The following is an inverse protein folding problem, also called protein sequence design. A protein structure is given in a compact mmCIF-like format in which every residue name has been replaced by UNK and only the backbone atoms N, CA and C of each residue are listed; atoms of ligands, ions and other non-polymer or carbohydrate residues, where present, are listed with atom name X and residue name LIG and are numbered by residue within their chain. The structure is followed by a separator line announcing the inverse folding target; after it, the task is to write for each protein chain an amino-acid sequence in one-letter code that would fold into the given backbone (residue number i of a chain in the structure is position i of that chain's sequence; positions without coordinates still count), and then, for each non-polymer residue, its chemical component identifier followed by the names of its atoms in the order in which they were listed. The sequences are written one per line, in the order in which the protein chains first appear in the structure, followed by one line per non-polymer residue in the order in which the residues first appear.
data_IF_150798422482
#
_entry.id   IF_150798422482
#
_cell.length_a   1.000
_cell.length_b   1.000
_cell.length_c   1.000
_cell.angle_alpha   90.00
_cell.angle_beta   90.00
_cell.angle_gamma   90.00
#
_symmetry.space_group_name_H-M   'P 1'
#
loop_
_entity.id
_entity.type
_entity.pdbx_description
1 polymer ?
#
# COMPACT_ATOMS: atom_id res chain seq x y z
N UNK A 1 -11.45 7.47 -20.24
CA UNK A 1 -10.59 6.62 -19.62
C UNK A 1 -9.71 7.55 -19.76
N UNK A 2 -9.04 6.94 -18.11
CA UNK A 2 -7.86 7.30 -17.35
C UNK A 2 -6.55 7.33 -18.44
N UNK A 3 -5.99 8.72 -18.19
CA UNK A 3 -4.73 8.34 -19.43
C UNK A 3 -3.87 7.66 -18.79
N UNK A 4 -2.96 6.54 -19.28
CA UNK A 4 -1.39 5.85 -18.72
C UNK A 4 -0.77 6.52 -18.18
N UNK A 5 -0.72 7.58 -18.40
CA UNK A 5 0.13 8.41 -16.74
C UNK A 5 -0.59 8.06 -15.37
N UNK A 6 -1.96 8.19 -15.05
CA UNK A 6 -2.27 8.82 -13.83
C UNK A 6 -2.40 6.98 -13.87
N UNK A 7 -2.97 5.76 -15.01
CA UNK A 7 -2.76 4.64 -14.33
C UNK A 7 -1.31 4.01 -13.57
N UNK A 8 -0.29 4.80 -14.47
CA UNK A 8 1.22 4.36 -14.47
C UNK A 8 1.37 5.20 -12.56
N UNK A 9 0.77 6.42 -12.17
CA UNK A 9 0.99 7.51 -10.78
C UNK A 9 0.00 6.37 -9.93
N UNK A 10 -1.07 5.54 -9.92
CA UNK A 10 -2.23 4.75 -9.37
C UNK A 10 -0.80 3.81 -8.84
N UNK A 11 -0.62 3.01 -9.80
CA UNK A 11 0.37 1.73 -9.35
C UNK A 11 1.15 1.63 -8.87
N UNK A 12 1.84 3.00 -9.46
CA UNK A 12 3.14 3.23 -8.34
C UNK A 12 3.06 3.13 -6.74
N UNK A 13 1.80 4.16 -6.66
CA UNK A 13 1.09 4.36 -5.30
C UNK A 13 0.73 3.00 -4.79
N UNK A 14 0.05 2.03 -5.16
CA UNK A 14 -0.68 0.93 -4.67
C UNK A 14 1.00 -0.18 -4.50
N UNK A 15 2.03 0.20 -5.32
CA UNK A 15 2.79 -0.54 -4.99
C UNK A 15 3.62 -0.08 -3.68
N UNK A 16 3.84 1.04 -3.59
CA UNK A 16 4.33 1.81 -2.22
C UNK A 16 2.98 1.16 -1.04
N UNK A 17 1.89 1.46 -1.20
CA UNK A 17 0.93 0.63 0.03
C UNK A 17 1.52 -0.65 0.26
N UNK A 18 1.76 -1.54 -0.72
CA UNK A 18 1.82 -3.41 -0.55
C UNK A 18 2.65 -3.10 0.24
N UNK A 19 4.11 -2.28 -0.05
CA UNK A 19 5.46 -2.20 0.77
C UNK A 19 5.02 -1.90 2.01
N UNK A 20 4.73 -0.94 2.36
CA UNK A 20 4.03 -0.58 3.59
C UNK A 20 3.42 -2.12 4.11
N UNK A 21 2.87 -2.02 4.05
CA UNK A 21 1.83 -3.46 4.10
C UNK A 21 2.01 -4.39 4.91
N UNK A 22 2.95 -5.22 4.09
CA UNK A 22 3.88 -6.20 4.00
C UNK A 22 4.77 -5.96 5.02
N UNK A 23 5.46 -4.84 5.67
CA UNK A 23 6.35 -4.54 6.53
C UNK A 23 5.23 -4.21 8.22
N UNK A 24 4.17 -4.00 8.19
CA UNK A 24 3.56 -3.61 9.14
C UNK A 24 2.71 -4.97 9.41
N UNK A 25 2.89 -5.69 8.49
CA UNK A 25 2.20 -7.46 8.98
C UNK A 25 3.08 -8.21 9.36
N UNK A 26 4.63 -7.93 9.04
CA UNK A 26 5.78 -8.66 9.69
C UNK A 26 5.59 -8.70 10.70
N UNK A 27 5.97 -7.64 11.28
CA UNK A 27 5.80 -7.13 12.67
C UNK A 27 4.53 -7.24 13.70
N UNK A 28 3.17 -7.43 13.18
CA UNK A 28 2.33 -7.05 13.34
C UNK A 28 1.59 -8.43 14.34
N UNK A 29 1.90 -9.04 15.37
CA UNK A 29 1.02 -9.99 16.07
C UNK A 29 0.09 -9.61 16.95
N UNK A 30 -0.67 -10.38 17.31
CA UNK A 30 -2.11 -10.21 18.51
C UNK A 30 -1.67 -9.24 19.29
N UNK A 31 -0.83 -9.90 19.94
CA UNK A 31 -0.54 -8.68 21.62
C UNK A 31 0.38 -7.16 21.56
N UNK A 32 0.83 -7.44 20.02
CA UNK A 32 1.71 -5.60 19.59
C UNK A 32 0.78 -5.15 18.95
N UNK A 33 0.48 -3.78 19.63
CA UNK A 33 -0.55 -1.95 19.53
C UNK A 33 -0.20 -1.93 18.03
N UNK A 34 -1.16 -2.21 17.61
CA UNK A 34 -0.84 -0.93 15.71
C UNK A 34 0.02 0.58 16.26
N UNK A 35 -0.04 0.89 17.14
CA UNK A 35 0.47 1.40 17.39
C UNK A 35 1.98 1.56 17.50
N UNK A 36 2.50 1.06 17.91
CA UNK A 36 3.46 0.33 18.44
C UNK A 36 4.14 -0.30 17.09
N UNK A 37 3.84 -0.90 16.35
CA UNK A 37 4.22 -1.45 15.43
C UNK A 37 4.67 -0.27 14.20
N UNK A 38 3.27 0.66 13.95
CA UNK A 38 4.15 2.13 13.41
C UNK A 38 5.07 2.62 13.97
N UNK A 39 5.43 3.16 15.22
CA UNK A 39 6.28 3.79 15.49
C UNK A 39 7.65 2.81 15.68
N UNK A 40 7.79 2.41 16.09
CA UNK A 40 8.88 1.14 15.70
C UNK A 40 9.76 0.46 14.37
N UNK A 41 8.43 0.36 13.18
CA UNK A 41 8.47 -0.22 11.97
C UNK A 41 8.11 0.05 11.08
N UNK A 42 7.14 0.88 11.23
CA UNK A 42 6.39 1.62 9.56
C UNK A 42 7.27 2.82 9.42
N UNK A 43 7.06 3.67 10.89
CA UNK A 43 7.49 5.09 10.61
C UNK A 43 9.06 5.35 9.90
N UNK A 44 9.58 4.59 10.96
CA UNK A 44 11.24 4.84 10.53
C UNK A 44 11.64 4.47 9.12
N UNK A 45 10.83 3.34 8.86
CA UNK A 45 11.45 3.23 7.22
C UNK A 45 10.67 4.03 6.18
N UNK A 46 9.50 3.72 6.59
CA UNK A 46 8.56 4.77 4.93
C UNK A 46 8.16 6.07 5.29
N UNK A 47 7.98 6.20 6.18
CA UNK A 47 8.07 8.26 6.58
C UNK A 47 6.67 8.50 6.58
N UNK A 48 5.60 7.61 6.93
CA UNK A 48 4.47 7.85 6.77
C UNK A 48 3.48 7.95 8.18
N UNK A 49 2.17 8.80 8.03
CA UNK A 49 1.18 8.87 9.38
C UNK A 49 0.86 7.56 9.27
N UNK A 50 0.13 7.82 10.91
CA UNK A 50 -1.00 6.91 11.46
C UNK A 50 -2.12 6.61 11.03
N UNK A 51 -2.78 7.68 10.35
CA UNK A 51 -3.57 7.88 9.21
C UNK A 51 -3.62 7.04 7.93
N UNK A 52 -2.51 7.17 7.58
CA UNK A 52 -2.04 6.90 6.26
C UNK A 52 -1.63 5.38 6.21
N UNK A 53 -1.51 5.01 7.36
CA UNK A 53 -1.00 3.34 7.53
C UNK A 53 -2.55 2.67 8.16
N UNK A 54 -3.39 3.38 8.39
CA UNK A 54 -5.06 2.69 8.66
C UNK A 54 -5.70 2.84 7.14
N UNK A 55 -5.44 3.70 6.45
CA UNK A 55 -6.11 4.02 4.89
C UNK A 55 -5.21 2.54 3.72
N UNK A 56 -3.93 2.59 4.18
CA UNK A 56 -3.43 1.82 3.70
C UNK A 56 -4.39 -0.07 3.92
N UNK A 57 -3.97 -0.41 5.48
CA UNK A 57 -4.63 -1.34 5.99
C UNK A 57 -5.89 -1.58 5.29
N UNK A 58 -7.02 -0.81 5.00
CA UNK A 58 -8.42 -1.09 4.76
C UNK A 58 -8.19 -0.74 2.84
N UNK A 59 -7.31 -0.69 2.74
CA UNK A 59 -7.08 -0.26 1.08
C UNK A 59 -6.99 -1.33 0.18
N UNK A 60 -8.16 -2.08 -0.80
CA UNK A 60 -8.28 -3.47 -1.66
C UNK A 60 -6.96 -3.50 -2.11
N UNK A 61 -5.64 -3.40 -2.07
CA UNK A 61 -4.75 -2.88 -2.91
C UNK A 61 -4.26 -3.73 -4.06
N UNK A 62 -4.44 -5.38 -3.78
CA UNK A 62 -4.15 -6.43 -4.54
C UNK A 62 -5.26 -6.61 -5.55
N UNK A 63 -6.43 -6.31 -5.42
CA UNK A 63 -7.37 -6.16 -6.34
C UNK A 63 -7.41 -4.79 -7.16
N UNK A 64 -6.57 -3.66 -6.70
CA UNK A 64 -6.67 -2.49 -7.52
C UNK A 64 -5.31 -2.98 -8.51
N UNK A 65 -4.24 -3.34 -7.81
CA UNK A 65 -3.12 -3.53 -8.85
C UNK A 65 -3.82 -4.23 -10.37
N UNK A 66 -4.21 -5.73 -9.62
CA UNK A 66 -5.00 -6.40 -10.54
C UNK A 66 -5.61 -6.00 -11.97
N UNK A 67 -6.33 -5.04 -11.45
CA UNK A 67 -7.41 -3.72 -12.24
C UNK A 67 -6.97 -3.17 -12.85
N UNK A 68 -5.51 -2.37 -12.47
CA UNK A 68 -4.74 -1.94 -13.42
C UNK A 68 -4.24 -2.50 -14.04
N UNK A 69 -3.30 -3.66 -13.69
CA UNK A 69 -2.56 -4.76 -14.37
C UNK A 69 -3.48 -5.35 -15.97
N UNK A 70 -4.47 -5.53 -15.77
CA UNK A 70 -5.50 -5.74 -17.09
C UNK A 70 -5.75 -4.63 -17.59
N UNK A 71 -5.94 -3.46 -17.31
CA UNK A 71 -6.12 -2.52 -18.04
C UNK A 71 -4.94 -2.43 -19.33
N UNK A 72 -3.61 -2.38 -18.76
CA UNK A 72 -2.43 -1.65 -18.98
C UNK A 72 -2.18 -2.73 -20.05
N UNK A 73 -2.77 -4.20 -19.74
CA UNK A 73 -2.07 -5.45 -20.97
C UNK A 73 -3.14 -5.45 -22.15
N UNK A 74 -4.32 -4.97 -22.03
CA UNK A 74 -5.50 -4.97 -23.37
C UNK A 74 -5.08 -4.09 -23.69
N UNK A 75 -4.22 -3.22 -23.67
CA UNK A 75 -3.35 -2.41 -24.77
C UNK A 75 -2.01 -2.42 -25.42
N UNK A 76 -1.29 -3.35 -24.55
CA UNK A 76 -0.05 -4.17 -25.17
C UNK A 76 -0.29 -4.78 -26.24
#
# INVERSE_FOLDING_TARGET
MENARTQGIQRNKLLRYRAVLETYLFYKTDDIPFTVVWRKYVYPKHFISKGTLYNIINTPINKQLKEIDNQISLFD
#
